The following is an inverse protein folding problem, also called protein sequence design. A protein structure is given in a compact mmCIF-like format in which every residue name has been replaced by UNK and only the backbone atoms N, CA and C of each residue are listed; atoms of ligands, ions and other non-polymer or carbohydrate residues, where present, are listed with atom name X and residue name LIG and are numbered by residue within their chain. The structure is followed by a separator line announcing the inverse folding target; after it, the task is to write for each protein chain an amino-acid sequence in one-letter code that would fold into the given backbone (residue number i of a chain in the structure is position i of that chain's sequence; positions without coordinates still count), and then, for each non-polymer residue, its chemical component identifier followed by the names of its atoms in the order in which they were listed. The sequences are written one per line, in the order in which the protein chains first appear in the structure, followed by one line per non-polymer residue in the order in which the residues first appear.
data_IF_906954872038
#
_entry.id   IF_906954872038
#
_cell.length_a   1.000
_cell.length_b   1.000
_cell.length_c   1.000
_cell.angle_alpha   90.00
_cell.angle_beta   90.00
_cell.angle_gamma   90.00
#
_symmetry.space_group_name_H-M   'P 1'
#
loop_
_entity.id
_entity.type
_entity.pdbx_description
1 polymer ?
#
# COMPACT_ATOMS: atom_id res chain seq x y z
N UNK A 1 -24.98 26.34 -9.89
CA UNK A 1 -24.12 25.86 -9.64
C UNK A 1 -23.51 25.50 -8.76
N UNK A 2 -23.79 24.75 -7.54
CA UNK A 2 -23.07 24.45 -6.26
C UNK A 2 -21.70 24.75 -6.59
N UNK A 3 -20.32 25.47 -6.51
CA UNK A 3 -19.05 25.34 -6.22
C UNK A 3 -18.22 23.71 -5.02
N UNK A 4 -17.86 23.32 -5.85
CA UNK A 4 -16.95 22.06 -5.58
C UNK A 4 -15.91 22.02 -4.53
N UNK A 5 -16.38 22.67 -3.06
CA UNK A 5 -15.51 23.03 -1.92
C UNK A 5 -14.48 21.88 -1.97
N UNK A 6 -13.25 22.18 -2.53
CA UNK A 6 -11.89 21.77 -2.43
C UNK A 6 -11.35 21.64 -0.63
N UNK A 7 -12.07 20.30 -0.14
CA UNK A 7 -11.09 20.27 1.83
C UNK A 7 -11.82 20.45 2.69
N UNK A 8 -13.48 19.31 2.28
CA UNK A 8 -13.85 18.41 3.73
C UNK A 8 -13.21 16.92 3.62
N UNK A 9 -12.73 16.60 4.72
CA UNK A 9 -12.59 15.44 4.73
C UNK A 9 -13.66 13.89 4.61
N UNK A 10 -13.60 13.62 3.72
CA UNK A 10 -14.59 12.78 3.28
C UNK A 10 -14.66 11.13 4.02
N UNK A 11 -13.98 11.21 5.23
CA UNK A 11 -14.29 9.99 6.14
C UNK A 11 -13.55 8.59 4.87
N UNK A 12 -14.53 7.61 5.42
CA UNK A 12 -14.37 6.09 4.78
C UNK A 12 -15.34 6.48 3.47
N UNK A 13 -14.85 6.14 2.09
CA UNK A 13 -15.39 5.91 0.48
C UNK A 13 -14.89 4.99 0.14
N UNK A 14 -15.97 4.27 -0.69
CA UNK A 14 -15.39 3.79 -2.37
C UNK A 14 -15.93 4.10 -3.08
N UNK A 15 -15.18 3.95 -4.48
CA UNK A 15 -15.47 4.05 -6.10
C UNK A 15 -16.14 2.36 -6.55
N UNK A 16 -16.02 1.50 -5.82
CA UNK A 16 -16.13 0.17 -6.31
C UNK A 16 -15.17 -0.76 -6.62
N UNK A 17 -14.03 -0.29 -6.03
CA UNK A 17 -12.49 -1.28 -5.52
C UNK A 17 -11.88 -1.21 -4.71
N UNK A 18 -10.91 -0.03 -4.25
CA UNK A 18 -10.83 0.22 -2.90
C UNK A 18 -11.06 1.18 -2.08
N UNK A 19 -11.26 0.96 -0.74
CA UNK A 19 -11.70 1.93 0.18
C UNK A 19 -10.61 2.75 0.24
N UNK A 20 -11.05 4.15 -0.23
CA UNK A 20 -10.69 5.76 0.23
C UNK A 20 -11.00 5.82 1.64
N UNK A 21 -9.75 6.57 2.75
CA UNK A 21 -9.88 7.20 4.11
C UNK A 21 -9.41 8.66 3.53
N UNK A 22 -10.14 9.28 3.51
CA UNK A 22 -10.03 11.33 3.69
C UNK A 22 -10.34 11.49 4.84
N UNK A 23 -9.02 11.85 5.58
CA UNK A 23 -9.76 12.11 7.01
C UNK A 23 -8.41 13.39 7.87
N UNK A 24 -8.55 14.22 7.66
CA UNK A 24 -7.72 15.20 8.42
C UNK A 24 -6.78 14.82 9.79
N UNK A 25 -5.37 14.91 9.41
CA UNK A 25 -4.54 14.53 10.02
C UNK A 25 -4.15 13.09 10.63
N UNK A 26 -4.59 11.98 9.70
CA UNK A 26 -4.21 11.15 9.64
C UNK A 26 -3.54 10.50 8.71
N UNK A 27 -2.14 9.72 9.54
CA UNK A 27 -1.37 8.88 8.42
C UNK A 27 -1.39 7.94 8.11
N UNK A 28 -1.29 7.22 6.94
CA UNK A 28 -1.90 6.14 6.49
C UNK A 28 -0.10 5.12 6.09
N UNK A 29 -0.23 4.21 6.64
CA UNK A 29 0.53 3.31 6.06
C UNK A 29 0.56 2.28 4.56
N UNK A 30 1.12 3.00 3.59
CA UNK A 30 0.43 1.89 2.44
C UNK A 30 1.59 1.12 1.90
N UNK A 31 1.13 -0.37 1.57
CA UNK A 31 2.07 -1.03 0.75
C UNK A 31 1.58 -1.39 -0.22
N UNK A 32 2.50 -1.49 -1.58
CA UNK A 32 2.17 -2.02 -2.87
C UNK A 32 3.21 -2.73 -2.75
N UNK A 33 3.12 -3.51 -3.96
CA UNK A 33 4.08 -4.35 -4.30
C UNK A 33 3.91 -4.67 -5.96
N UNK A 34 5.07 -5.72 -6.44
CA UNK A 34 4.66 -6.11 -7.65
C UNK A 34 3.52 -7.26 -7.69
N UNK A 35 3.29 -7.57 -8.98
CA UNK A 35 2.45 -8.22 -8.78
C UNK A 35 2.58 -9.99 -8.94
N UNK A 36 3.94 -10.27 -8.90
CA UNK A 36 4.53 -11.45 -8.74
C UNK A 36 4.87 -11.86 -7.30
N UNK A 37 5.27 -10.45 -6.51
CA UNK A 37 6.23 -10.94 -5.49
C UNK A 37 5.23 -11.57 -4.37
N UNK A 38 3.66 -11.96 -4.60
CA UNK A 38 3.10 -12.94 -3.56
C UNK A 38 1.71 -13.66 -4.30
N UNK A 39 1.82 -14.92 -4.78
CA UNK A 39 0.21 -15.60 -5.25
C UNK A 39 -0.36 -15.26 -4.60
N UNK A 40 -1.56 -15.13 -5.75
CA UNK A 40 -2.69 -15.54 -5.12
C UNK A 40 -3.64 -16.15 -4.44
N UNK A 41 -2.78 -17.56 -4.69
CA UNK A 41 -2.93 -18.93 -3.85
C UNK A 41 -2.14 -19.12 -2.47
N UNK A 42 -1.45 -18.03 -1.89
CA UNK A 42 -1.14 -18.24 -0.97
C UNK A 42 -1.57 -17.35 0.06
N UNK A 43 -1.98 -16.32 -0.67
CA UNK A 43 -2.81 -15.16 0.24
C UNK A 43 -4.42 -15.68 0.67
N UNK A 44 -4.68 -16.49 0.00
CA UNK A 44 -6.06 -17.12 0.05
C UNK A 44 -6.11 -18.07 0.95
N UNK A 45 -4.66 -18.96 0.62
CA UNK A 45 -4.56 -20.12 1.72
C UNK A 45 -4.83 -19.17 3.24
N UNK A 46 -3.87 -18.27 3.51
CA UNK A 46 -3.47 -17.57 4.25
C UNK A 46 -4.85 -17.23 5.07
N UNK A 47 -6.00 -16.70 4.19
CA UNK A 47 -7.36 -15.77 4.51
C UNK A 47 -7.67 -16.71 5.34
N UNK A 48 -7.79 -18.56 4.45
CA UNK A 48 -8.66 -19.29 5.04
C UNK A 48 -8.31 -20.04 6.30
N UNK A 49 -7.13 -19.79 6.98
CA UNK A 49 -6.35 -20.56 7.68
C UNK A 49 -6.52 -19.23 8.90
N UNK A 50 -6.54 -18.11 8.66
CA UNK A 50 -6.99 -17.34 9.86
C UNK A 50 -8.35 -16.96 10.15
N UNK A 51 -9.27 -17.12 9.38
CA UNK A 51 -10.65 -16.81 8.82
C UNK A 51 -11.15 -16.61 10.02
N UNK A 52 -11.04 -17.48 11.37
CA UNK A 52 -11.72 -17.67 12.34
C UNK A 52 -10.79 -16.96 14.00
N UNK A 53 -9.72 -16.86 13.47
CA UNK A 53 -8.65 -16.15 14.62
C UNK A 53 -9.44 -14.60 14.51
N UNK A 54 -9.39 -14.09 15.66
CA UNK A 54 -10.03 -12.67 16.03
C UNK A 54 -9.21 -11.86 15.81
N UNK A 55 -7.20 -12.19 15.86
CA UNK A 55 -6.22 -11.34 15.38
C UNK A 55 -5.84 -11.42 13.91
N UNK A 56 -6.69 -12.13 13.19
CA UNK A 56 -6.57 -12.93 12.15
C UNK A 56 -5.93 -12.09 10.88
N UNK A 57 -6.41 -10.50 10.54
CA UNK A 57 -6.36 -9.44 9.86
C UNK A 57 -4.51 -8.97 10.33
N UNK A 58 -4.21 -9.17 11.39
CA UNK A 58 -2.69 -8.71 12.11
C UNK A 58 -1.75 -9.64 11.71
N UNK A 59 -2.31 -10.84 12.09
CA UNK A 59 -1.46 -11.72 11.33
C UNK A 59 -1.11 -12.18 10.09
N UNK A 60 -2.24 -11.99 9.57
CA UNK A 60 -2.45 -11.53 7.93
C UNK A 60 -1.47 -10.96 7.28
N UNK A 61 -1.76 -9.64 7.69
CA UNK A 61 0.06 -8.65 7.23
C UNK A 61 1.47 -8.95 8.03
N UNK A 62 1.49 -9.28 9.00
CA UNK A 62 2.63 -10.16 9.66
C UNK A 62 3.15 -10.87 8.40
N UNK A 63 2.13 -11.91 7.91
CA UNK A 63 2.77 -13.17 7.39
C UNK A 63 3.36 -12.25 5.75
N UNK A 64 2.17 -11.41 5.22
CA UNK A 64 2.55 -11.01 3.93
C UNK A 64 3.99 -10.11 4.21
N UNK A 65 4.19 -9.14 4.76
CA UNK A 65 5.51 -8.27 5.02
C UNK A 65 6.57 -9.42 5.30
N UNK A 66 6.85 -10.45 5.92
CA UNK A 66 7.92 -11.60 6.12
C UNK A 66 7.77 -12.14 4.47
N UNK A 67 6.69 -12.43 4.11
CA UNK A 67 6.94 -12.99 2.68
C UNK A 67 7.21 -11.86 1.67
N UNK A 68 7.29 -10.94 1.35
CA UNK A 68 7.41 -9.72 0.97
C UNK A 68 9.22 -9.36 1.06
N UNK A 69 9.54 -8.81 2.48
CA UNK A 69 10.97 -9.26 2.45
C UNK A 69 11.69 -10.55 2.50
N UNK A 70 10.90 -11.91 1.49
CA UNK A 70 11.77 -12.75 1.09
C UNK A 70 12.31 -12.70 -0.23
N UNK A 71 11.68 -11.66 -0.82
CA UNK A 71 12.17 -11.38 -2.20
C UNK A 71 12.11 -11.97 -3.46
N UNK A 72 10.19 -12.31 -2.72
CA UNK A 72 9.57 -13.94 -4.28
C UNK A 72 9.20 -12.93 -5.49
N UNK A 73 9.54 -13.39 -6.80
CA UNK A 73 8.88 -12.68 -7.83
C UNK A 73 10.20 -12.47 -8.70
N UNK A 74 9.88 -11.44 -9.60
CA UNK A 74 11.04 -10.33 -10.40
C UNK A 74 11.71 -9.93 -9.20
N UNK A 75 11.40 -9.02 -8.45
CA UNK A 75 12.35 -8.24 -7.83
C UNK A 75 13.03 -6.60 -8.54
N UNK A 76 12.04 -6.42 -9.61
CA UNK A 76 12.31 -5.90 -10.75
C UNK A 76 12.60 -4.11 -9.91
N UNK A 77 12.39 -3.79 -9.01
CA UNK A 77 12.80 -2.80 -8.43
C UNK A 77 13.88 -2.42 -7.39
N UNK A 78 14.30 -3.73 -7.34
CA UNK A 78 15.90 -3.91 -7.02
C UNK A 78 16.74 -3.41 -8.28
N UNK A 79 16.38 -3.38 -8.90
CA UNK A 79 17.07 -2.63 -10.29
C UNK A 79 16.96 -1.01 -10.04
N UNK A 80 17.92 -0.72 -9.48
CA UNK A 80 18.32 1.70 -9.83
C UNK A 80 17.34 1.99 -10.76
N UNK A 81 17.12 1.19 -11.64
CA UNK A 81 16.41 2.50 -12.63
C UNK A 81 14.81 2.74 -12.22
N UNK A 82 14.60 1.04 -12.02
CA UNK A 82 13.08 1.24 -11.43
C UNK A 82 12.78 1.98 -10.47
N UNK A 83 13.33 1.46 -9.01
CA UNK A 83 13.84 1.94 -8.23
C UNK A 83 13.62 3.15 -7.97
N UNK A 84 14.29 4.32 -9.03
CA UNK A 84 14.28 5.47 -9.03
C UNK A 84 13.34 6.37 -9.34
N UNK A 85 12.76 5.29 -10.03
CA UNK A 85 11.42 5.72 -11.60
C UNK A 85 10.10 5.68 -10.40
N UNK A 86 9.80 4.89 -9.08
CA UNK A 86 8.54 4.74 -8.20
C UNK A 86 8.79 6.06 -7.41
N UNK A 87 10.33 6.07 -7.10
CA UNK A 87 10.86 7.26 -5.94
C UNK A 87 10.24 8.81 -6.36
N UNK A 88 10.73 8.56 -8.02
CA UNK A 88 10.38 10.18 -8.48
C UNK A 88 8.66 10.32 -8.54
N UNK A 89 8.00 9.16 -8.69
CA UNK A 89 6.57 9.39 -8.94
C UNK A 89 6.27 9.41 -7.77
N UNK A 90 6.42 9.08 -6.29
CA UNK A 90 6.18 9.05 -5.20
C UNK A 90 6.21 11.08 -4.66
N UNK A 91 7.91 11.10 -5.03
CA UNK A 91 7.67 12.74 -4.79
C UNK A 91 6.56 13.62 -5.59
N UNK A 92 6.66 12.96 -6.89
CA UNK A 92 5.68 13.97 -7.96
C UNK A 92 4.41 14.35 -7.24
N UNK A 93 3.88 14.37 -6.09
CA UNK A 93 2.48 14.52 -5.61
C UNK A 93 2.23 14.78 -4.36
N UNK A 94 3.95 14.76 -3.52
CA UNK A 94 4.16 15.03 -1.84
C UNK A 94 3.66 16.69 -2.28
N UNK A 95 2.67 17.20 -1.13
CA UNK A 95 2.61 18.72 -1.21
C UNK A 95 1.42 19.25 -1.59
N UNK A 96 1.03 18.04 -2.49
CA UNK A 96 -0.21 18.13 -3.75
C UNK A 96 -1.16 17.49 -3.28
N UNK A 97 -1.54 16.07 -3.46
CA UNK A 97 -2.05 15.07 -3.32
C UNK A 97 -1.97 14.29 -2.20
N UNK A 98 -1.10 14.56 -1.09
CA UNK A 98 -0.54 13.95 0.08
C UNK A 98 0.21 14.38 0.78
N UNK A 99 1.07 14.22 1.86
CA UNK A 99 2.35 14.40 2.54
C UNK A 99 2.56 13.53 2.81
N UNK A 100 4.30 12.87 2.25
CA UNK A 100 5.13 12.18 1.88
C UNK A 100 5.85 11.87 3.25
N UNK A 101 5.64 11.60 4.05
CA UNK A 101 6.11 11.52 5.51
C UNK A 101 7.30 10.54 5.20
N UNK A 102 6.86 9.16 5.02
CA UNK A 102 8.38 8.13 4.52
C UNK A 102 7.90 7.36 3.66
N UNK A 103 9.45 6.53 3.39
CA UNK A 103 9.06 5.84 2.18
C UNK A 103 10.26 5.00 1.97
N UNK A 104 9.90 3.48 1.77
CA UNK A 104 11.32 2.73 0.94
C UNK A 104 10.89 1.92 -0.16
N UNK A 105 11.76 1.79 -1.24
CA UNK A 105 11.47 0.94 -2.26
C UNK A 105 12.14 -0.58 -1.81
N UNK A 106 11.71 -1.18 -1.73
CA UNK A 106 12.15 -2.82 -1.50
C UNK A 106 12.18 -3.16 -2.41
N UNK A 107 13.18 -4.74 -3.25
CA UNK A 107 13.17 -5.18 -4.24
C UNK A 107 11.80 -5.44 -5.07
N UNK A 108 10.73 -5.91 -4.67
CA UNK A 108 9.70 -6.48 -4.95
C UNK A 108 8.87 -5.79 -4.23
N UNK A 109 8.65 -4.31 -3.39
CA UNK A 109 7.53 -3.84 -3.01
C UNK A 109 7.90 -2.36 -2.02
N UNK A 110 7.02 -1.74 -1.86
CA UNK A 110 6.98 -0.56 -1.34
C UNK A 110 6.30 -0.02 -0.24
N UNK A 111 6.90 0.51 0.79
CA UNK A 111 6.56 1.13 1.58
C UNK A 111 6.11 2.24 1.97
N UNK A 112 4.45 3.13 2.07
CA UNK A 112 4.56 4.55 1.98
C UNK A 112 4.27 4.93 3.06
N UNK A 113 4.64 6.26 3.91
CA UNK A 113 3.53 6.57 4.93
C UNK A 113 3.33 8.11 4.63
N UNK A 114 2.05 8.69 4.38
CA UNK A 114 1.16 9.43 4.03
C UNK A 114 -0.07 10.10 4.49
#
# INVERSE_FOLDING_TARGET
MPEDRVGEPRGWFSRGYLPHVDAEGTWQFVTFRLADALPGEVMERWRLELEEDAEGDHELLRRVERYLDAGHGSCLLGETRFGAMVEAALRYFDGERYQLAAWVVMPNHVHTLV
#
